data_IF_533155132269
#
_entry.id   IF_533155132269
#
_cell.length_a   1.000
_cell.length_b   1.000
_cell.length_c   1.000
_cell.angle_alpha   90.00
_cell.angle_beta   90.00
_cell.angle_gamma   90.00
#
_symmetry.space_group_name_H-M   'P 1'
#
loop_
_entity.id
_entity.type
_entity.pdbx_description
1 polymer ?
#
# COMPACT_ATOMS: atom_id res chain seq x y z
N UNK A 1 -20.39 -16.98 -10.68
CA UNK A 1 -20.33 -16.25 -9.84
C UNK A 1 -18.90 -16.21 -8.98
N UNK A 2 -18.66 -17.12 -8.64
CA UNK A 2 -17.03 -17.30 -7.96
C UNK A 2 -15.89 -15.71 -8.11
N UNK A 3 -15.90 -15.43 -9.52
CA UNK A 3 -15.10 -15.11 -10.67
C UNK A 3 -15.37 -13.25 -10.31
N UNK A 4 -16.45 -13.20 -10.25
CA UNK A 4 -17.16 -11.67 -9.99
C UNK A 4 -16.99 -11.57 -7.82
N UNK A 5 -16.58 -12.37 -7.12
CA UNK A 5 -16.51 -12.03 -6.12
C UNK A 5 -14.89 -11.85 -5.82
N UNK A 6 -14.31 -12.50 -6.61
CA UNK A 6 -12.84 -12.42 -6.40
C UNK A 6 -12.50 -10.82 -7.55
N UNK A 7 -13.34 -10.57 -8.51
CA UNK A 7 -12.99 -9.51 -8.88
C UNK A 7 -13.63 -8.15 -7.94
N UNK A 8 -14.87 -8.06 -7.18
CA UNK A 8 -15.22 -7.24 -6.74
C UNK A 8 -14.12 -7.11 -5.64
N UNK A 9 -13.80 -8.01 -5.11
CA UNK A 9 -12.84 -7.65 -3.76
C UNK A 9 -11.54 -6.95 -4.02
N UNK A 10 -10.59 -7.53 -5.24
CA UNK A 10 -9.95 -6.90 -6.08
C UNK A 10 -9.71 -5.51 -5.83
N UNK A 11 -11.12 -5.09 -6.69
CA UNK A 11 -11.31 -3.79 -6.86
C UNK A 11 -11.55 -3.24 -6.05
N UNK A 12 -12.46 -3.29 -4.75
CA UNK A 12 -12.40 -2.90 -3.41
C UNK A 12 -10.92 -2.41 -2.61
N UNK A 13 -10.39 -3.50 -2.37
CA UNK A 13 -8.46 -3.52 -1.71
C UNK A 13 -8.21 -2.82 -2.67
N UNK A 14 -7.90 -3.44 -3.64
CA UNK A 14 -7.22 -2.40 -4.50
C UNK A 14 -7.22 -0.60 -4.93
N UNK A 15 -8.62 -0.42 -4.67
CA UNK A 15 -9.06 1.29 -4.68
C UNK A 15 -8.43 1.59 -3.51
N UNK A 16 -8.95 1.04 -2.21
CA UNK A 16 -8.75 1.68 -0.81
C UNK A 16 -6.79 1.68 -1.04
N UNK A 17 -6.28 0.53 -1.53
CA UNK A 17 -4.90 0.27 -1.26
C UNK A 17 -4.30 1.82 -2.22
N UNK A 18 -5.02 1.94 -3.28
CA UNK A 18 -4.47 3.08 -3.98
C UNK A 18 -4.81 4.48 -3.37
N UNK A 19 -6.26 4.78 -2.83
CA UNK A 19 -5.78 5.89 -1.83
C UNK A 19 -5.23 6.14 -0.89
N UNK A 20 -5.02 4.68 -0.10
CA UNK A 20 -4.11 5.08 0.79
C UNK A 20 -2.88 5.48 0.61
N UNK A 21 -1.84 4.40 -0.86
CA UNK A 21 -0.59 5.20 -1.39
C UNK A 21 -0.63 6.52 -1.82
N UNK A 22 -1.61 7.04 -2.24
CA UNK A 22 -1.97 9.07 -2.25
C UNK A 22 -1.95 9.62 -0.85
N UNK A 23 -2.65 9.32 -0.07
CA UNK A 23 -2.77 9.95 1.78
C UNK A 23 -0.88 10.09 1.86
N UNK A 24 -0.46 8.81 1.95
CA UNK A 24 1.02 8.86 2.32
C UNK A 24 2.13 9.24 1.49
N UNK A 25 1.84 9.13 0.59
CA UNK A 25 2.80 10.62 -0.39
C UNK A 25 2.55 11.73 -0.36
N UNK A 26 1.31 12.21 -0.38
CA UNK A 26 1.21 13.27 -0.27
C UNK A 26 0.74 14.18 0.93
N UNK A 27 0.60 13.73 2.05
CA UNK A 27 0.33 13.77 3.76
C UNK A 27 1.12 13.68 4.28
N UNK A 28 1.44 11.91 4.54
CA UNK A 28 2.30 11.81 5.40
C UNK A 28 4.40 12.17 5.40
N UNK A 29 4.72 11.77 4.30
CA UNK A 29 5.50 11.52 3.26
C UNK A 29 6.27 13.07 3.98
N UNK A 30 5.44 14.08 3.52
CA UNK A 30 6.25 15.47 3.57
C UNK A 30 6.26 15.67 5.05
N UNK A 31 4.95 15.75 5.83
CA UNK A 31 5.04 15.96 7.48
C UNK A 31 6.20 15.27 8.11
N UNK A 32 6.46 13.99 7.80
CA UNK A 32 7.56 13.37 8.37
C UNK A 32 8.56 13.92 7.92
N UNK A 33 9.02 14.70 6.71
CA UNK A 33 10.31 15.03 6.35
C UNK A 33 10.25 16.13 7.02
N UNK A 34 9.51 16.95 7.35
CA UNK A 34 9.30 18.59 8.09
C UNK A 34 9.76 18.21 9.14
N UNK A 35 9.20 16.87 9.79
CA UNK A 35 9.68 16.72 11.57
C UNK A 35 10.80 15.86 11.61
N UNK A 36 11.75 15.26 10.78
CA UNK A 36 12.64 15.41 10.79
C UNK A 36 13.82 16.48 10.86
N UNK A 37 13.27 17.33 9.70
CA UNK A 37 13.62 18.66 9.21
C UNK A 37 14.47 19.73 10.90
N UNK A 38 12.84 19.70 11.17
CA UNK A 38 12.50 20.85 12.79
C UNK A 38 13.66 19.98 13.45
N UNK A 39 13.79 19.09 14.21
CA UNK A 39 14.97 18.14 14.95
C UNK A 39 16.57 18.38 14.69
N UNK A 40 16.65 18.34 13.15
CA UNK A 40 18.33 18.46 13.06
C UNK A 40 18.52 17.07 12.74
N UNK A 41 17.37 16.44 12.62
CA UNK A 41 18.38 14.95 12.40
C UNK A 41 18.07 14.54 10.57
N UNK A 42 19.32 13.92 10.22
CA UNK A 42 19.38 13.32 9.09
C UNK A 42 17.67 12.40 8.74
N UNK A 43 17.23 12.55 7.64
CA UNK A 43 16.00 11.56 7.34
C UNK A 43 17.25 9.92 6.93
N UNK A 44 16.51 8.64 7.53
CA UNK A 44 16.92 7.66 7.74
C UNK A 44 16.42 6.91 6.29
N UNK A 45 17.45 5.95 5.56
CA UNK A 45 17.49 5.74 4.20
C UNK A 45 16.41 4.97 3.81
N UNK A 46 15.87 4.49 4.85
CA UNK A 46 13.64 4.27 4.44
C UNK A 46 12.97 4.93 4.34
N UNK A 47 13.32 5.76 4.80
CA UNK A 47 12.01 6.98 4.83
C UNK A 47 12.77 8.03 3.49
N UNK A 48 14.44 8.09 2.90
CA UNK A 48 13.88 8.38 1.53
C UNK A 48 13.92 7.84 0.27
N UNK A 49 13.80 6.53 0.63
CA UNK A 49 13.62 5.45 -0.11
C UNK A 49 12.18 4.93 -0.65
N UNK A 50 11.66 5.32 1.00
CA UNK A 50 10.02 5.60 0.92
C UNK A 50 8.98 6.03 -0.57
N UNK A 51 9.04 7.30 -0.59
CA UNK A 51 8.34 7.57 -2.02
C UNK A 51 8.54 6.83 -3.31
N UNK A 52 9.45 6.26 -3.68
CA UNK A 52 9.52 5.16 -4.75
C UNK A 52 9.02 3.91 -4.09
N UNK A 53 9.03 3.39 -3.22
CA UNK A 53 8.30 1.93 -2.81
C UNK A 53 6.76 2.52 -3.11
N UNK A 54 6.09 3.50 -2.27
CA UNK A 54 5.27 4.33 -2.60
C UNK A 54 4.44 3.60 -3.96
N UNK A 55 5.14 4.30 -4.88
CA UNK A 55 4.88 5.15 -6.45
C UNK A 55 4.96 3.36 -7.14
N UNK A 56 5.99 2.09 -6.61
CA UNK A 56 6.02 1.22 -7.13
C UNK A 56 4.43 0.24 -6.71
N UNK A 57 4.07 0.57 -5.62
CA UNK A 57 3.34 -0.29 -5.04
C UNK A 57 1.14 0.39 -5.44
N UNK A 58 1.62 1.44 -6.04
CA UNK A 58 0.81 2.32 -6.68
C UNK A 58 0.67 2.02 -8.04
N UNK A 59 1.28 1.01 -8.72
CA UNK A 59 1.81 0.24 -10.16
C UNK A 59 0.56 -0.47 -9.97
N UNK A 60 1.28 -1.42 -8.81
CA UNK A 60 0.88 -3.21 -8.72
C UNK A 60 -0.75 -2.54 -8.00
N UNK A 61 -0.94 -1.55 -7.54
CA UNK A 61 -2.35 -1.86 -6.92
C UNK A 61 -3.36 -1.28 -8.52
N UNK A 62 -2.88 -0.60 -8.76
CA UNK A 62 -3.83 -0.04 -10.15
C UNK A 62 -3.86 -1.39 -11.51
N UNK A 63 -2.77 -2.24 -11.45
CA UNK A 63 -2.82 -3.72 -11.94
C UNK A 63 -3.59 -4.32 -11.29
N UNK A 64 -3.97 -4.61 -9.88
CA UNK A 64 -5.09 -5.55 -8.89
C UNK A 64 -6.48 -4.78 -9.82
N UNK A 65 -6.61 -3.51 -9.48
CA UNK A 65 -7.62 -2.77 -9.90
C UNK A 65 -8.28 -3.08 -11.39
N UNK A 66 -7.43 -3.00 -12.24
CA UNK A 66 -7.30 -3.66 -13.42
C UNK A 66 -7.88 -4.82 -13.47
N UNK A 67 -7.29 -5.70 -13.05
CA UNK A 67 -7.50 -7.23 -12.97
C UNK A 67 -8.97 -7.49 -12.56
N UNK A 68 -9.20 -7.00 -11.48
CA UNK A 68 -10.63 -7.11 -10.69
C UNK A 68 -11.78 -6.30 -11.49
N UNK A 69 -11.57 -4.96 -11.97
CA UNK A 69 -12.20 -4.75 -13.15
C UNK A 69 -12.44 -5.73 -14.06
N UNK A 70 -12.11 -6.62 -15.05
CA UNK A 70 -11.94 -7.42 -15.79
C UNK A 70 -12.45 -8.26 -15.68
N UNK A 71 -12.55 -8.53 -14.67
CA UNK A 71 -13.08 -9.85 -13.77
C UNK A 71 -14.50 -9.47 -13.46
N UNK A 72 -15.06 -8.16 -13.32
CA UNK A 72 -16.03 -7.91 -12.82
C UNK A 72 -17.39 -7.44 -13.77
N UNK A 73 -16.58 -6.66 -14.82
CA UNK A 73 -17.36 -6.35 -16.08
C UNK A 73 -17.03 -7.30 -17.37
N UNK A 74 -15.88 -7.84 -17.32
CA UNK A 74 -15.69 -8.57 -18.61
C UNK A 74 -16.74 -9.52 -18.92
N UNK A 75 -16.89 -9.32 -20.14
CA UNK A 75 -17.89 -10.59 -20.94
C UNK A 75 -17.74 -12.17 -20.99
N UNK A 76 -16.58 -12.59 -21.00
CA UNK A 76 -15.72 -13.85 -20.57
C UNK A 76 -15.04 -13.84 -19.77
N UNK A 77 -15.15 -14.93 -18.36
CA UNK A 77 -14.55 -15.36 -17.49
C UNK A 77 -12.95 -16.22 -17.73
N UNK A 78 -12.29 -15.96 -18.20
CA UNK A 78 -10.85 -16.21 -18.45
C UNK A 78 -10.20 -16.85 -17.25
N UNK A 79 -10.26 -18.47 -17.32
CA UNK A 79 -9.40 -18.89 -16.13
C UNK A 79 -8.17 -18.66 -15.70
N UNK A 80 -7.58 -18.06 -16.45
CA UNK A 80 -5.72 -17.66 -16.40
C UNK A 80 -6.28 -16.24 -15.83
N UNK A 81 -7.16 -15.29 -15.92
CA UNK A 81 -7.25 -14.04 -15.31
C UNK A 81 -8.09 -14.53 -13.86
N UNK A 82 -9.02 -15.46 -13.60
CA UNK A 82 -8.97 -15.35 -12.07
C UNK A 82 -8.14 -15.82 -11.52
N UNK A 83 -7.04 -17.18 -12.09
CA UNK A 83 -5.93 -17.36 -11.45
C UNK A 83 -4.91 -16.05 -10.97
N UNK A 84 -5.09 -15.38 -11.94
CA UNK A 84 -4.09 -13.90 -11.32
C UNK A 84 -4.86 -13.00 -10.29
N UNK A 85 -6.25 -13.15 -10.16
CA UNK A 85 -6.88 -12.39 -9.55
C UNK A 85 -6.84 -13.14 -7.94
N UNK A 86 -6.92 -14.22 -7.96
CA UNK A 86 -6.36 -14.60 -6.33
C UNK A 86 -4.83 -14.57 -5.93
N UNK A 87 -3.94 -14.73 -6.77
CA UNK A 87 -3.02 -14.15 -6.51
C UNK A 87 -2.87 -12.83 -6.08
N UNK A 88 -3.25 -12.14 -6.98
CA UNK A 88 -3.52 -10.48 -6.64
C UNK A 88 -3.87 -10.22 -4.99
N UNK A 89 -5.27 -10.68 -4.93
CA UNK A 89 -5.77 -11.24 -3.31
C UNK A 89 -4.85 -11.56 -2.34
N UNK A 90 -3.78 -11.79 -2.89
CA UNK A 90 -2.89 -13.07 -1.57
C UNK A 90 -1.87 -12.27 -1.41
N UNK A 91 -1.21 -11.47 -2.42
CA UNK A 91 -0.36 -10.52 -2.37
C UNK A 91 -0.45 -9.37 -2.03
N UNK A 92 -1.69 -9.09 -1.78
CA UNK A 92 -2.18 -7.85 -1.21
C UNK A 92 -2.52 -8.45 0.20
N UNK A 93 -3.16 -9.67 0.64
CA UNK A 93 -3.27 -9.64 2.06
C UNK A 93 -1.44 -9.65 3.00
N UNK A 94 -0.65 -10.50 1.84
CA UNK A 94 0.74 -9.84 2.64
C UNK A 94 1.57 -8.13 2.79
N UNK A 95 1.10 -7.18 1.56
CA UNK A 95 1.50 -6.38 1.59
C UNK A 95 0.58 -5.71 2.72
N UNK A 96 -0.65 -5.70 3.09
CA UNK A 96 -1.58 -5.54 3.89
C UNK A 96 -1.17 -5.39 5.66
N UNK A 97 -0.59 -6.54 5.63
CA UNK A 97 -0.03 -7.19 6.58
C UNK A 97 1.29 -6.41 7.24
N UNK A 98 2.31 -6.24 6.08
CA UNK A 98 3.54 -5.95 6.43
C UNK A 98 3.72 -4.15 6.39
N UNK A 99 2.83 -3.12 6.14
CA UNK A 99 1.88 -2.20 5.80
C UNK A 99 1.51 -1.84 7.35
N UNK A 100 0.77 -2.79 7.93
CA UNK A 100 0.04 -2.63 9.29
C UNK A 100 1.51 -2.65 10.05
N UNK A 101 2.53 -3.56 10.06
CA UNK A 101 3.34 -3.65 10.82
C UNK A 101 4.12 -2.55 10.73
N UNK A 102 4.93 -1.71 9.58
CA UNK A 102 5.44 -1.03 9.17
C UNK A 102 5.00 0.29 10.18
N UNK A 103 3.62 0.55 9.57
CA UNK A 103 2.98 2.13 10.20
C UNK A 103 3.04 1.96 11.53
N UNK A 104 2.83 1.16 12.51
CA UNK A 104 3.44 0.73 14.14
C UNK A 104 4.53 0.97 14.12
N UNK A 105 5.58 0.27 13.56
CA UNK A 105 6.73 0.94 14.08
C UNK A 105 7.38 2.43 13.31
N UNK A 106 6.80 3.10 12.61
CA UNK A 106 6.84 4.33 12.39
C UNK A 106 6.10 5.64 13.33
N UNK A 107 4.79 5.00 14.03
CA UNK A 107 4.57 5.78 15.13
C UNK A 107 4.96 5.40 16.56
N UNK A 108 5.66 3.89 16.75
CA UNK A 108 6.60 4.08 17.32
C UNK A 108 7.85 4.53 17.84
N UNK A 109 8.80 4.39 16.66
CA UNK A 109 9.93 4.82 16.71
C UNK A 109 10.21 6.04 17.19
N UNK A 110 10.02 7.17 17.01
CA UNK A 110 9.65 8.35 17.11
C UNK A 110 9.44 8.68 18.80
N UNK A 111 8.08 8.22 19.39
CA UNK A 111 8.07 7.86 20.58
C UNK A 111 8.85 7.47 21.58
N UNK A 112 9.90 6.14 20.66
CA UNK A 112 10.95 5.32 21.52
C UNK A 112 12.23 6.10 22.11
N UNK A 113 12.43 7.04 20.95
CA UNK A 113 13.75 7.90 20.43
C UNK A 113 13.46 9.40 20.97
N UNK A 114 12.55 9.53 21.69
CA UNK A 114 12.04 10.64 22.81
C UNK A 114 11.76 10.27 24.05
N UNK A 115 11.51 9.09 24.26
CA UNK A 115 11.71 8.68 25.31
C UNK A 115 12.54 7.92 25.94
N UNK A 116 13.57 7.69 25.42
CA UNK A 116 14.83 7.10 25.49
C UNK A 116 15.96 8.72 26.20
N UNK A 117 15.59 9.76 25.75
CA UNK A 117 16.38 10.73 25.77
C UNK A 117 16.17 11.30 27.41
N UNK A 118 15.04 10.65 28.04
CA UNK A 118 14.43 11.17 29.07
C UNK A 118 15.03 10.58 30.47
#
# INVERSE_FOLDING_TARGET
MKYKVVGWLDLIFGCLGLVQQIVMLFFIYPKLSSLYQDFGAQLPFLTRVYPYLTAIAAVVLAGVVYIGARLVFGKLPNEKMFKLGVIALAVMFVLGGSYLASSLTSILSPIYGLSSNL
#
